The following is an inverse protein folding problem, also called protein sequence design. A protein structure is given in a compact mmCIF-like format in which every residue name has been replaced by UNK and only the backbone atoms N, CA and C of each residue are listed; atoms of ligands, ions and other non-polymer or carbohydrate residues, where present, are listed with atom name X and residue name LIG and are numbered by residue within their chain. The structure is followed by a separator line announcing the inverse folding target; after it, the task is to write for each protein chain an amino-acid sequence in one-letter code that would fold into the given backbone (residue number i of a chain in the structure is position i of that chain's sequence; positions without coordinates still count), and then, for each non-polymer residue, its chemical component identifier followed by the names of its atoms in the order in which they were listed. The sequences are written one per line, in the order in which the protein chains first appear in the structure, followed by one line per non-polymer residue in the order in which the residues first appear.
data_IF_755998715575
#
_entry.id   IF_755998715575
#
_cell.length_a   1.000
_cell.length_b   1.000
_cell.length_c   1.000
_cell.angle_alpha   90.00
_cell.angle_beta   90.00
_cell.angle_gamma   90.00
#
_symmetry.space_group_name_H-M   'P 1'
#
loop_
_entity.id
_entity.type
_entity.pdbx_description
1 polymer ?
2 non-polymer ?
3 non-polymer ?
4 water ?
#
# COMPACT_ATOMS: atom_id res chain seq x y z
N UNK A 12 -5.92 22.04 -21.45
CA UNK A 12 -6.84 20.91 -21.79
C UNK A 12 -6.36 19.52 -21.33
N UNK A 13 -7.24 18.82 -20.60
CA UNK A 13 -6.87 17.55 -20.00
C UNK A 13 -7.03 16.41 -21.00
N UNK A 14 -7.82 16.64 -22.05
CA UNK A 14 -8.02 15.61 -23.09
C UNK A 14 -6.75 15.39 -23.91
N UNK A 15 -5.78 16.29 -23.72
CA UNK A 15 -4.44 16.16 -24.31
C UNK A 15 -3.49 15.32 -23.44
N UNK A 16 -3.89 14.98 -22.22
CA UNK A 16 -3.04 14.21 -21.30
C UNK A 16 -3.23 12.74 -21.59
N UNK A 17 -2.18 12.09 -22.07
CA UNK A 17 -2.23 10.70 -22.48
C UNK A 17 -2.15 9.78 -21.28
N UNK A 18 -3.26 9.10 -20.99
CA UNK A 18 -3.28 8.14 -19.89
C UNK A 18 -3.25 6.74 -20.46
N UNK A 19 -2.26 5.94 -20.04
CA UNK A 19 -2.15 4.57 -20.48
C UNK A 19 -2.34 3.60 -19.32
N UNK A 20 -3.35 2.73 -19.41
CA UNK A 20 -3.67 1.79 -18.33
C UNK A 20 -3.47 0.34 -18.77
N UNK A 21 -2.71 -0.41 -17.98
CA UNK A 21 -2.33 -1.77 -18.38
C UNK A 21 -2.91 -2.86 -17.48
N UNK A 22 -2.88 -4.11 -17.98
CA UNK A 22 -3.18 -5.29 -17.17
C UNK A 22 -4.62 -5.38 -16.60
N UNK A 23 -5.60 -4.81 -17.29
CA UNK A 23 -7.01 -5.01 -16.88
C UNK A 23 -7.34 -4.34 -15.55
N UNK A 24 -6.87 -3.10 -15.43
CA UNK A 24 -7.18 -2.24 -14.30
C UNK A 24 -8.70 -2.03 -14.26
N UNK A 25 -9.26 -2.04 -13.04
CA UNK A 25 -10.71 -1.94 -12.91
C UNK A 25 -11.24 -0.73 -13.67
N UNK A 26 -12.44 -0.91 -14.22
CA UNK A 26 -13.19 0.14 -14.90
C UNK A 26 -13.52 1.35 -14.01
N UNK A 27 -13.51 1.19 -12.68
CA UNK A 27 -13.69 2.35 -11.78
C UNK A 27 -12.56 3.41 -12.02
N UNK A 28 -11.38 2.97 -12.46
CA UNK A 28 -10.28 3.90 -12.75
C UNK A 28 -10.57 4.71 -14.02
N UNK A 29 -10.97 4.02 -15.08
CA UNK A 29 -11.30 4.64 -16.37
C UNK A 29 -12.39 5.71 -16.18
N UNK A 30 -13.38 5.40 -15.36
CA UNK A 30 -14.50 6.31 -15.13
C UNK A 30 -14.10 7.53 -14.32
N UNK A 31 -13.23 7.31 -13.34
CA UNK A 31 -12.77 8.38 -12.51
C UNK A 31 -11.96 9.37 -13.36
N UNK A 32 -11.08 8.87 -14.24
CA UNK A 32 -10.32 9.72 -15.17
C UNK A 32 -11.24 10.57 -16.05
N UNK A 33 -12.22 9.92 -16.68
CA UNK A 33 -13.20 10.58 -17.55
C UNK A 33 -13.97 11.72 -16.87
N UNK A 34 -14.54 11.43 -15.70
CA UNK A 34 -15.31 12.40 -14.93
C UNK A 34 -14.45 13.56 -14.43
N UNK A 35 -13.12 13.36 -14.46
CA UNK A 35 -12.16 14.39 -14.07
C UNK A 35 -11.68 15.19 -15.27
N UNK A 36 -12.21 14.89 -16.45
CA UNK A 36 -11.80 15.55 -17.69
C UNK A 36 -10.63 14.85 -18.37
N UNK A 37 -10.12 13.78 -17.76
CA UNK A 37 -9.06 13.01 -18.39
C UNK A 37 -9.67 11.96 -19.34
N UNK A 38 -10.07 12.42 -20.53
CA UNK A 38 -10.75 11.57 -21.52
C UNK A 38 -9.79 10.78 -22.42
N UNK A 39 -8.52 11.19 -22.51
CA UNK A 39 -7.59 10.47 -23.36
C UNK A 39 -6.99 9.21 -22.72
N UNK A 40 -7.79 8.14 -22.66
CA UNK A 40 -7.40 6.96 -21.91
C UNK A 40 -7.30 5.74 -22.82
N UNK A 41 -6.10 5.16 -22.89
CA UNK A 41 -5.87 3.88 -23.54
C UNK A 41 -5.83 2.83 -22.42
N UNK A 42 -6.74 1.85 -22.49
CA UNK A 42 -6.91 0.82 -21.45
C UNK A 42 -6.69 -0.55 -22.06
N UNK A 43 -5.69 -1.28 -21.56
CA UNK A 43 -5.39 -2.62 -22.08
C UNK A 43 -5.68 -3.70 -21.05
N UNK A 44 -6.09 -4.91 -21.52
CA UNK A 44 -6.38 -5.96 -20.54
C UNK A 44 -5.13 -6.74 -20.10
N UNK A 45 -3.98 -6.45 -20.72
CA UNK A 45 -2.77 -7.27 -20.57
C UNK A 45 -1.52 -6.47 -20.21
N UNK A 46 -0.47 -7.18 -19.79
CA UNK A 46 0.85 -6.57 -19.66
C UNK A 46 1.49 -6.48 -21.04
N UNK A 47 2.45 -5.58 -21.19
CA UNK A 47 3.17 -5.43 -22.45
C UNK A 47 4.61 -5.95 -22.31
N UNK A 48 5.18 -6.46 -23.40
CA UNK A 48 6.61 -6.79 -23.41
C UNK A 48 7.44 -5.50 -23.44
N UNK A 49 8.73 -5.63 -23.11
CA UNK A 49 9.69 -4.54 -23.12
C UNK A 49 9.51 -3.64 -24.35
N UNK A 50 9.44 -4.26 -25.54
CA UNK A 50 9.37 -3.56 -26.81
C UNK A 50 8.07 -2.77 -27.04
N UNK A 51 6.93 -3.42 -26.78
CA UNK A 51 5.63 -2.73 -26.86
C UNK A 51 5.52 -1.65 -25.80
N UNK A 52 6.08 -1.93 -24.62
CA UNK A 52 6.02 -0.98 -23.52
C UNK A 52 6.79 0.29 -23.88
N UNK A 53 8.03 0.12 -24.38
CA UNK A 53 8.85 1.25 -24.84
C UNK A 53 8.07 2.12 -25.87
N UNK A 54 7.45 1.46 -26.86
CA UNK A 54 6.60 2.13 -27.85
C UNK A 54 5.38 2.84 -27.24
N UNK A 55 4.61 2.11 -26.45
CA UNK A 55 3.36 2.64 -25.89
C UNK A 55 3.59 3.76 -24.88
N UNK A 56 4.65 3.64 -24.07
CA UNK A 56 4.93 4.61 -23.00
C UNK A 56 5.58 5.90 -23.56
N UNK A 57 6.17 5.78 -24.75
CA UNK A 57 6.90 6.86 -25.43
C UNK A 57 6.17 8.21 -25.38
N UNK A 58 4.85 8.19 -25.47
CA UNK A 58 4.07 9.44 -25.43
C UNK A 58 3.11 9.55 -24.24
N UNK A 59 3.14 8.57 -23.34
CA UNK A 59 2.30 8.56 -22.12
C UNK A 59 2.67 9.66 -21.11
N UNK A 60 1.67 10.36 -20.59
CA UNK A 60 1.85 11.25 -19.47
C UNK A 60 1.65 10.52 -18.15
N UNK A 61 0.65 9.65 -18.11
CA UNK A 61 0.34 8.92 -16.90
C UNK A 61 0.23 7.45 -17.25
N UNK A 62 0.92 6.60 -16.49
CA UNK A 62 0.77 5.16 -16.68
C UNK A 62 0.26 4.47 -15.42
N UNK A 63 -0.68 3.55 -15.62
CA UNK A 63 -1.18 2.68 -14.56
C UNK A 63 -0.83 1.25 -14.88
N UNK A 64 -0.27 0.56 -13.89
CA UNK A 64 0.16 -0.83 -14.04
C UNK A 64 -0.38 -1.68 -12.88
N UNK A 65 -0.23 -2.99 -13.02
CA UNK A 65 -0.48 -3.88 -11.92
C UNK A 65 0.79 -4.62 -11.60
N UNK A 66 0.73 -5.94 -11.41
CA UNK A 66 1.89 -6.65 -10.86
C UNK A 66 2.91 -7.16 -11.89
N UNK A 67 2.56 -7.18 -13.18
CA UNK A 67 3.42 -7.84 -14.17
C UNK A 67 4.33 -6.88 -14.95
N UNK A 68 3.88 -5.65 -15.17
CA UNK A 68 4.65 -4.65 -15.89
C UNK A 68 5.86 -4.17 -15.08
N UNK A 69 7.03 -4.25 -15.68
CA UNK A 69 8.25 -3.87 -14.96
C UNK A 69 8.68 -2.49 -15.40
N UNK A 70 8.76 -1.55 -14.47
CA UNK A 70 9.15 -0.18 -14.83
C UNK A 70 10.55 0.13 -14.33
N UNK A 71 11.50 0.09 -15.24
CA UNK A 71 12.91 0.24 -14.90
C UNK A 71 13.41 1.55 -15.51
N UNK A 72 14.62 1.95 -15.11
CA UNK A 72 15.32 3.11 -15.70
C UNK A 72 15.28 3.12 -17.25
N UNK A 73 15.56 1.96 -17.85
CA UNK A 73 15.50 1.80 -19.30
C UNK A 73 14.15 2.22 -19.88
N UNK A 74 13.06 1.84 -19.20
CA UNK A 74 11.72 2.24 -19.63
C UNK A 74 11.52 3.76 -19.47
N UNK A 75 11.87 4.30 -18.29
CA UNK A 75 11.76 5.75 -18.06
C UNK A 75 12.56 6.56 -19.07
N UNK A 76 13.74 6.07 -19.46
CA UNK A 76 14.57 6.70 -20.53
C UNK A 76 13.84 6.85 -21.86
N UNK A 77 12.87 5.97 -22.10
CA UNK A 77 12.04 6.01 -23.32
C UNK A 77 10.79 6.85 -23.11
N UNK A 78 10.49 7.18 -21.84
CA UNK A 78 9.22 7.82 -21.53
C UNK A 78 9.39 9.33 -21.49
N UNK A 79 9.42 9.92 -22.68
CA UNK A 79 9.65 11.35 -22.85
C UNK A 79 8.72 12.28 -22.09
N UNK A 80 7.48 11.84 -21.85
CA UNK A 80 6.44 12.74 -21.35
C UNK A 80 5.88 12.32 -20.00
N UNK A 81 6.36 11.19 -19.48
CA UNK A 81 5.76 10.58 -18.29
C UNK A 81 5.91 11.50 -17.07
N UNK A 82 4.80 11.79 -16.40
CA UNK A 82 4.84 12.58 -15.16
C UNK A 82 4.55 11.76 -13.89
N UNK A 83 3.85 10.64 -14.03
CA UNK A 83 3.42 9.89 -12.83
C UNK A 83 3.12 8.43 -13.15
N UNK A 84 3.37 7.58 -12.16
CA UNK A 84 3.06 6.17 -12.22
C UNK A 84 2.03 5.81 -11.15
N UNK A 85 1.02 5.06 -11.57
CA UNK A 85 0.05 4.50 -10.64
C UNK A 85 0.32 3.00 -10.53
N UNK A 86 0.64 2.53 -9.33
CA UNK A 86 0.69 1.09 -9.05
C UNK A 86 -0.70 0.74 -8.55
N UNK A 87 -1.48 0.10 -9.41
CA UNK A 87 -2.81 -0.29 -9.04
C UNK A 87 -2.76 -1.61 -8.23
N UNK A 88 -2.19 -1.47 -7.02
CA UNK A 88 -1.90 -2.58 -6.10
C UNK A 88 -1.36 -2.01 -4.79
N UNK A 89 -1.27 -2.84 -3.75
CA UNK A 89 -0.66 -2.44 -2.47
C UNK A 89 0.87 -2.29 -2.60
N UNK A 90 1.53 -3.36 -3.04
CA UNK A 90 2.99 -3.37 -3.25
C UNK A 90 3.46 -2.54 -4.44
N UNK A 91 4.75 -2.26 -4.48
CA UNK A 91 5.36 -1.46 -5.54
C UNK A 91 6.71 -2.05 -6.02
N UNK A 92 6.88 -3.36 -5.83
CA UNK A 92 8.16 -4.02 -6.14
C UNK A 92 8.48 -4.18 -7.63
N UNK A 93 7.48 -3.91 -8.47
CA UNK A 93 7.64 -3.97 -9.92
C UNK A 93 8.20 -2.64 -10.55
N UNK A 94 8.29 -1.58 -9.76
CA UNK A 94 8.78 -0.28 -10.25
C UNK A 94 10.12 0.04 -9.60
N UNK A 95 11.08 0.53 -10.39
CA UNK A 95 12.34 1.04 -9.82
C UNK A 95 12.05 2.43 -9.23
N UNK A 96 11.80 2.47 -7.92
CA UNK A 96 11.24 3.66 -7.26
C UNK A 96 12.20 4.82 -7.25
N UNK A 97 13.49 4.52 -7.02
CA UNK A 97 14.54 5.54 -6.97
C UNK A 97 14.79 6.14 -8.37
N UNK A 98 14.81 5.27 -9.39
CA UNK A 98 14.98 5.71 -10.79
C UNK A 98 13.86 6.68 -11.17
N UNK A 99 12.63 6.34 -10.78
CA UNK A 99 11.49 7.23 -11.04
C UNK A 99 11.66 8.57 -10.32
N UNK A 100 11.99 8.50 -9.02
CA UNK A 100 12.22 9.71 -8.24
C UNK A 100 13.26 10.64 -8.89
N UNK A 101 14.41 10.10 -9.26
CA UNK A 101 15.50 10.88 -9.85
C UNK A 101 15.12 11.59 -11.18
N UNK A 102 14.07 11.09 -11.82
CA UNK A 102 13.47 11.68 -13.02
C UNK A 102 12.26 12.56 -12.69
N UNK A 103 12.04 12.78 -11.39
CA UNK A 103 10.93 13.61 -10.94
C UNK A 103 9.57 13.01 -11.23
N UNK A 104 9.47 11.69 -11.14
CA UNK A 104 8.22 10.97 -11.35
C UNK A 104 7.75 10.31 -10.06
N UNK A 105 6.67 10.85 -9.45
CA UNK A 105 6.11 10.18 -8.26
C UNK A 105 5.39 8.92 -8.66
N UNK A 106 5.41 7.94 -7.76
CA UNK A 106 4.72 6.67 -7.93
C UNK A 106 3.71 6.57 -6.78
N UNK A 107 2.45 6.34 -7.14
CA UNK A 107 1.37 6.21 -6.16
C UNK A 107 0.81 4.80 -6.11
N UNK A 108 0.50 4.33 -4.92
CA UNK A 108 -0.09 3.01 -4.76
C UNK A 108 -1.44 3.18 -4.06
N UNK A 109 -2.00 2.08 -3.59
CA UNK A 109 -3.31 2.09 -2.98
C UNK A 109 -3.17 1.50 -1.57
N UNK A 110 -2.63 2.28 -0.64
CA UNK A 110 -2.27 1.66 0.64
C UNK A 110 -3.45 1.23 1.54
N UNK A 111 -4.61 1.85 1.39
CA UNK A 111 -5.72 1.54 2.29
C UNK A 111 -6.88 0.69 1.71
N UNK A 112 -6.90 0.51 0.37
CA UNK A 112 -7.99 -0.21 -0.33
C UNK A 112 -8.24 -1.63 0.16
N UNK A 113 -7.16 -2.30 0.55
CA UNK A 113 -7.18 -3.68 1.00
C UNK A 113 -7.77 -3.90 2.42
N UNK A 114 -7.99 -2.84 3.18
CA UNK A 114 -8.27 -2.89 4.63
C UNK A 114 -9.37 -3.88 4.98
N UNK A 115 -10.53 -3.71 4.36
CA UNK A 115 -11.69 -4.53 4.67
C UNK A 115 -11.42 -6.01 4.29
N UNK A 116 -10.71 -6.24 3.19
CA UNK A 116 -10.47 -7.61 2.74
C UNK A 116 -9.60 -8.36 3.73
N UNK A 117 -8.60 -7.66 4.29
CA UNK A 117 -7.73 -8.29 5.31
C UNK A 117 -8.52 -8.54 6.60
N UNK A 118 -9.34 -7.58 7.00
CA UNK A 118 -10.04 -7.69 8.27
C UNK A 118 -11.06 -8.87 8.27
N UNK A 119 -11.81 -9.02 7.17
CA UNK A 119 -12.75 -10.12 7.04
C UNK A 119 -12.06 -11.47 7.07
N UNK A 120 -10.95 -11.57 6.34
CA UNK A 120 -10.17 -12.81 6.32
C UNK A 120 -9.73 -13.22 7.73
N UNK A 121 -9.19 -12.27 8.50
CA UNK A 121 -8.72 -12.60 9.84
C UNK A 121 -9.88 -13.21 10.66
N UNK A 122 -11.03 -12.56 10.62
CA UNK A 122 -12.17 -12.96 11.43
C UNK A 122 -12.67 -14.38 11.04
N UNK A 123 -12.80 -14.64 9.74
CA UNK A 123 -13.17 -15.98 9.28
C UNK A 123 -12.14 -17.01 9.72
N UNK A 124 -10.88 -16.66 9.67
CA UNK A 124 -9.83 -17.60 10.03
C UNK A 124 -9.81 -17.88 11.52
N UNK A 125 -10.16 -16.90 12.34
CA UNK A 125 -10.18 -17.14 13.77
C UNK A 125 -11.20 -18.23 14.05
N UNK A 126 -12.38 -18.11 13.45
CA UNK A 126 -13.40 -19.15 13.63
C UNK A 126 -12.91 -20.51 13.11
N UNK A 127 -12.35 -20.57 11.90
CA UNK A 127 -11.94 -21.88 11.35
C UNK A 127 -10.88 -22.56 12.23
N UNK A 128 -9.93 -21.76 12.72
CA UNK A 128 -8.82 -22.26 13.55
C UNK A 128 -9.30 -22.74 14.93
N UNK A 129 -10.10 -21.94 15.62
CA UNK A 129 -10.60 -22.34 16.95
C UNK A 129 -11.49 -23.58 16.88
N UNK A 130 -12.14 -23.76 15.73
CA UNK A 130 -12.97 -24.92 15.53
C UNK A 130 -12.25 -26.08 14.85
N UNK A 131 -11.00 -25.87 14.44
CA UNK A 131 -10.24 -26.92 13.73
C UNK A 131 -10.96 -27.40 12.46
N UNK A 132 -11.65 -26.49 11.75
CA UNK A 132 -12.44 -26.86 10.56
C UNK A 132 -11.65 -27.37 9.35
N UNK A 133 -10.54 -26.72 9.03
CA UNK A 133 -9.70 -27.15 7.93
C UNK A 133 -9.18 -28.64 8.04
N UNK A 134 -8.57 -29.04 9.19
CA UNK A 134 -8.16 -30.47 9.26
C UNK A 134 -9.36 -31.42 9.21
N UNK A 135 -10.49 -31.00 9.76
CA UNK A 135 -11.72 -31.81 9.71
C UNK A 135 -12.23 -32.01 8.30
N UNK A 136 -12.14 -30.96 7.49
CA UNK A 136 -12.57 -31.03 6.09
C UNK A 136 -11.59 -31.81 5.22
N UNK A 137 -10.29 -31.59 5.40
CA UNK A 137 -9.28 -32.45 4.74
C UNK A 137 -9.57 -33.92 5.06
N UNK A 138 -9.73 -34.21 6.35
CA UNK A 138 -10.08 -35.57 6.77
C UNK A 138 -11.39 -36.07 6.12
N UNK A 139 -12.44 -35.26 6.12
CA UNK A 139 -13.73 -35.69 5.54
C UNK A 139 -13.63 -36.01 4.03
N UNK A 140 -12.93 -35.16 3.27
CA UNK A 140 -12.71 -35.44 1.83
C UNK A 140 -12.03 -36.79 1.57
N UNK A 141 -11.19 -37.21 2.51
CA UNK A 141 -10.43 -38.46 2.45
C UNK A 141 -11.20 -39.64 3.07
N UNK A 142 -12.41 -39.39 3.54
CA UNK A 142 -13.21 -40.46 4.16
C UNK A 142 -13.14 -40.58 5.68
N UNK A 143 -12.36 -39.73 6.33
CA UNK A 143 -12.26 -39.76 7.79
C UNK A 143 -13.48 -39.09 8.41
N UNK A 144 -13.70 -39.29 9.71
CA UNK A 144 -14.86 -38.73 10.39
C UNK A 144 -14.47 -38.35 11.81
N UNK A 145 -14.20 -37.07 12.01
CA UNK A 145 -13.67 -36.63 13.28
C UNK A 145 -14.69 -35.86 14.09
N UNK A 146 -15.80 -36.51 14.44
CA UNK A 146 -16.87 -35.85 15.18
C UNK A 146 -16.52 -35.79 16.65
N UNK A 147 -16.13 -34.61 17.11
CA UNK A 147 -15.65 -34.46 18.49
C UNK A 147 -15.64 -32.98 18.88
N UNK A 148 -15.93 -32.70 20.15
CA UNK A 148 -15.93 -31.34 20.65
C UNK A 148 -14.56 -30.94 21.25
N UNK A 149 -13.69 -31.91 21.51
CA UNK A 149 -12.43 -31.67 22.19
C UNK A 149 -11.52 -30.77 21.38
N UNK A 150 -11.09 -29.67 21.98
CA UNK A 150 -10.19 -28.73 21.29
C UNK A 150 -10.94 -27.84 20.32
N UNK A 151 -12.27 -27.91 20.34
CA UNK A 151 -13.08 -27.11 19.42
C UNK A 151 -13.81 -26.04 20.22
N UNK A 152 -13.67 -24.78 19.84
CA UNK A 152 -14.20 -23.71 20.72
C UNK A 152 -14.89 -22.58 19.99
N UNK A 153 -15.80 -21.91 20.71
CA UNK A 153 -16.50 -20.71 20.22
C UNK A 153 -15.55 -19.53 20.37
N UNK A 154 -15.67 -18.56 19.47
CA UNK A 154 -14.86 -17.34 19.58
C UNK A 154 -15.45 -16.36 20.61
N UNK A 155 -16.76 -16.40 20.84
CA UNK A 155 -17.39 -15.53 21.85
C UNK A 155 -16.73 -15.77 23.20
N UNK A 156 -16.33 -14.71 23.89
CA UNK A 156 -15.72 -14.89 25.20
C UNK A 156 -14.21 -14.99 25.14
N UNK A 157 -13.65 -15.23 23.95
CA UNK A 157 -12.20 -15.34 23.81
C UNK A 157 -11.51 -13.98 23.60
N UNK A 158 -10.23 -13.90 23.94
CA UNK A 158 -9.43 -12.69 23.80
C UNK A 158 -8.60 -12.75 22.51
N UNK A 159 -8.85 -11.75 21.66
CA UNK A 159 -7.99 -11.48 20.52
C UNK A 159 -6.96 -10.41 20.87
N UNK A 160 -5.68 -10.74 20.67
CA UNK A 160 -4.59 -9.78 20.78
C UNK A 160 -4.14 -9.32 19.41
N UNK A 161 -4.22 -8.01 19.20
CA UNK A 161 -3.90 -7.37 17.94
C UNK A 161 -2.58 -6.60 18.04
N UNK A 162 -1.62 -6.95 17.20
CA UNK A 162 -0.31 -6.32 17.26
C UNK A 162 -0.22 -5.37 16.06
N UNK A 163 -0.28 -4.07 16.38
CA UNK A 163 -0.38 -3.03 15.37
C UNK A 163 -1.84 -2.60 15.25
N UNK A 164 -2.17 -1.44 15.82
CA UNK A 164 -3.56 -1.01 15.89
C UNK A 164 -3.79 0.17 14.97
N UNK A 165 -3.54 -0.04 13.68
CA UNK A 165 -3.76 1.03 12.73
C UNK A 165 -5.12 0.83 12.10
N UNK A 166 -5.15 1.06 10.81
CA UNK A 166 -6.36 0.94 10.05
C UNK A 166 -6.97 -0.46 10.06
N UNK A 167 -6.16 -1.44 9.68
CA UNK A 167 -6.59 -2.82 9.63
C UNK A 167 -6.82 -3.35 11.04
N UNK A 168 -5.89 -3.05 11.93
CA UNK A 168 -5.98 -3.54 13.32
C UNK A 168 -7.30 -3.16 13.94
N UNK A 169 -7.70 -1.90 13.79
CA UNK A 169 -8.94 -1.47 14.40
C UNK A 169 -10.20 -1.99 13.73
N UNK A 170 -10.18 -2.15 12.40
CA UNK A 170 -11.29 -2.84 11.73
C UNK A 170 -11.38 -4.29 12.18
N UNK A 171 -10.25 -4.98 12.27
CA UNK A 171 -10.21 -6.35 12.81
C UNK A 171 -10.86 -6.40 14.20
N UNK A 172 -10.43 -5.47 15.07
CA UNK A 172 -11.02 -5.30 16.40
C UNK A 172 -12.54 -5.09 16.43
N UNK A 173 -13.04 -4.21 15.54
CA UNK A 173 -14.48 -3.93 15.43
C UNK A 173 -15.27 -5.21 15.18
N UNK A 174 -14.90 -5.91 14.12
CA UNK A 174 -15.52 -7.17 13.72
C UNK A 174 -15.40 -8.24 14.81
N UNK A 175 -14.25 -8.31 15.48
CA UNK A 175 -14.03 -9.33 16.51
C UNK A 175 -14.96 -9.05 17.68
N UNK A 176 -15.10 -7.79 18.06
CA UNK A 176 -16.07 -7.43 19.09
C UNK A 176 -17.52 -7.81 18.76
N UNK A 177 -17.95 -7.57 17.52
CA UNK A 177 -19.31 -7.96 17.14
C UNK A 177 -19.48 -9.48 17.25
N UNK A 178 -18.38 -10.22 17.18
CA UNK A 178 -18.42 -11.67 17.38
C UNK A 178 -18.27 -12.07 18.84
N UNK A 179 -18.32 -11.07 19.75
CA UNK A 179 -18.28 -11.33 21.18
C UNK A 179 -16.90 -11.60 21.78
N UNK A 180 -15.85 -11.37 20.99
CA UNK A 180 -14.47 -11.48 21.53
C UNK A 180 -14.12 -10.28 22.40
N UNK A 181 -13.28 -10.50 23.41
CA UNK A 181 -12.59 -9.40 24.11
C UNK A 181 -11.34 -9.06 23.29
N UNK A 182 -11.19 -7.76 22.98
CA UNK A 182 -10.12 -7.33 22.10
C UNK A 182 -9.13 -6.42 22.85
N UNK A 183 -7.86 -6.79 22.75
CA UNK A 183 -6.75 -5.98 23.25
C UNK A 183 -5.78 -5.74 22.11
N UNK A 184 -5.00 -4.68 22.26
CA UNK A 184 -4.00 -4.35 21.24
C UNK A 184 -2.67 -3.90 21.86
N UNK A 185 -1.59 -4.20 21.16
CA UNK A 185 -0.31 -3.60 21.48
C UNK A 185 0.16 -2.79 20.26
N UNK A 186 0.49 -1.53 20.51
CA UNK A 186 1.02 -0.65 19.49
C UNK A 186 1.97 0.34 20.19
N UNK A 187 3.18 0.48 19.67
CA UNK A 187 4.21 1.31 20.32
C UNK A 187 3.84 2.79 20.39
N UNK A 188 2.92 3.26 19.55
CA UNK A 188 2.57 4.67 19.60
C UNK A 188 1.07 4.93 19.86
N UNK A 189 0.44 4.06 20.63
CA UNK A 189 -0.94 4.28 21.05
C UNK A 189 -1.24 3.50 22.33
N UNK A 190 -1.85 4.20 23.29
CA UNK A 190 -2.19 3.65 24.60
C UNK A 190 -3.64 4.01 24.99
N UNK A 191 -4.37 4.61 24.05
CA UNK A 191 -5.75 5.00 24.29
C UNK A 191 -6.71 3.79 24.29
N UNK A 192 -7.74 3.89 25.11
CA UNK A 192 -8.78 2.88 25.11
C UNK A 192 -9.83 3.32 24.08
N UNK A 193 -10.36 2.38 23.31
CA UNK A 193 -11.43 2.66 22.34
C UNK A 193 -12.69 1.86 22.64
N UNK A 194 -13.61 2.46 23.39
CA UNK A 194 -14.81 1.78 23.86
C UNK A 194 -14.35 0.65 24.77
N UNK A 195 -14.63 -0.59 24.35
CA UNK A 195 -14.18 -1.74 25.13
C UNK A 195 -12.81 -2.35 24.75
N UNK A 196 -12.16 -1.76 23.75
CA UNK A 196 -10.86 -2.22 23.27
C UNK A 196 -9.77 -1.50 24.08
N UNK A 197 -8.97 -2.28 24.81
CA UNK A 197 -7.96 -1.71 25.71
C UNK A 197 -6.53 -2.01 25.25
N UNK A 198 -5.59 -1.07 25.50
CA UNK A 198 -4.20 -1.37 25.16
C UNK A 198 -3.58 -2.33 26.18
N UNK A 199 -2.75 -3.26 25.72
CA UNK A 199 -1.85 -4.00 26.62
C UNK A 199 -0.64 -3.11 26.94
N UNK A 200 0.03 -3.33 28.07
CA UNK A 200 1.22 -2.53 28.44
C UNK A 200 2.41 -2.89 27.56
N UNK A 201 2.43 -4.11 27.02
CA UNK A 201 3.59 -4.59 26.27
C UNK A 201 3.20 -5.66 25.27
N UNK A 202 4.09 -5.92 24.32
CA UNK A 202 3.90 -7.04 23.43
C UNK A 202 3.80 -8.35 24.22
N UNK A 203 4.71 -8.57 25.17
CA UNK A 203 4.72 -9.84 25.91
C UNK A 203 3.43 -10.01 26.68
N UNK A 204 2.93 -8.96 27.32
CA UNK A 204 1.66 -9.07 28.07
C UNK A 204 0.52 -9.48 27.15
N UNK A 205 0.48 -8.88 25.97
CA UNK A 205 -0.54 -9.24 24.96
C UNK A 205 -0.44 -10.72 24.55
N UNK A 206 0.78 -11.17 24.25
CA UNK A 206 1.02 -12.55 23.86
C UNK A 206 0.59 -13.55 24.92
N UNK A 207 0.86 -13.22 26.18
CA UNK A 207 0.61 -14.13 27.29
C UNK A 207 -0.87 -14.26 27.61
N UNK A 208 -1.66 -13.23 27.28
CA UNK A 208 -3.05 -13.18 27.73
C UNK A 208 -4.08 -13.30 26.60
N UNK A 209 -3.64 -13.59 25.39
CA UNK A 209 -4.54 -13.74 24.26
C UNK A 209 -4.79 -15.22 23.92
N UNK A 210 -6.00 -15.52 23.44
CA UNK A 210 -6.28 -16.83 22.88
C UNK A 210 -5.84 -16.91 21.41
N UNK A 211 -5.92 -15.77 20.73
CA UNK A 211 -5.53 -15.63 19.35
C UNK A 211 -4.75 -14.34 19.25
N UNK A 212 -3.62 -14.39 18.56
CA UNK A 212 -2.83 -13.21 18.26
C UNK A 212 -2.82 -13.02 16.76
N UNK A 213 -3.18 -11.82 16.32
CA UNK A 213 -3.17 -11.45 14.88
C UNK A 213 -2.25 -10.27 14.65
N UNK A 214 -1.36 -10.40 13.69
CA UNK A 214 -0.33 -9.40 13.43
C UNK A 214 -0.82 -8.40 12.39
N UNK A 215 -0.74 -7.12 12.74
CA UNK A 215 -1.12 -6.06 11.82
C UNK A 215 -0.14 -4.89 11.90
N UNK A 216 1.14 -5.22 11.80
CA UNK A 216 2.20 -4.23 11.86
C UNK A 216 2.21 -3.41 10.56
N UNK A 217 2.12 -2.08 10.68
CA UNK A 217 2.28 -1.18 9.51
C UNK A 217 3.60 -1.40 8.76
N UNK A 218 3.54 -1.22 7.43
CA UNK A 218 4.73 -1.21 6.57
C UNK A 218 5.66 -0.08 7.00
N UNK A 224 12.73 -10.39 12.91
CA UNK A 224 11.50 -11.09 13.28
C UNK A 224 10.95 -10.45 14.56
N UNK A 225 9.70 -10.04 14.51
CA UNK A 225 9.01 -9.58 15.70
C UNK A 225 8.62 -10.81 16.54
N UNK A 226 8.09 -11.85 15.89
CA UNK A 226 7.63 -13.04 16.60
C UNK A 226 8.63 -14.20 16.44
N UNK A 227 9.50 -14.33 17.45
CA UNK A 227 10.54 -15.35 17.46
C UNK A 227 10.02 -16.57 18.20
N UNK A 228 10.81 -17.65 18.22
CA UNK A 228 10.46 -18.76 19.10
C UNK A 228 10.17 -18.31 20.55
N UNK A 229 10.95 -17.36 21.07
CA UNK A 229 10.73 -16.90 22.43
C UNK A 229 9.32 -16.36 22.62
N UNK A 230 8.88 -15.52 21.68
CA UNK A 230 7.51 -14.97 21.72
C UNK A 230 6.45 -16.03 21.61
N UNK A 231 6.61 -16.98 20.69
CA UNK A 231 5.66 -18.11 20.53
C UNK A 231 5.48 -18.92 21.81
N UNK A 232 6.57 -19.14 22.55
CA UNK A 232 6.56 -19.94 23.79
C UNK A 232 5.92 -19.19 24.97
N UNK A 233 5.82 -17.87 24.85
CA UNK A 233 5.09 -17.03 25.82
C UNK A 233 3.58 -17.11 25.62
N UNK A 234 3.13 -17.40 24.41
CA UNK A 234 1.69 -17.54 24.14
C UNK A 234 1.10 -18.70 24.94
N UNK A 235 -0.19 -18.61 25.22
CA UNK A 235 -0.93 -19.64 25.96
C UNK A 235 -0.91 -20.97 25.22
N UNK A 236 -0.75 -22.05 25.96
CA UNK A 236 -0.90 -23.36 25.39
C UNK A 236 -2.33 -23.46 24.79
N UNK A 237 -2.44 -23.89 23.54
CA UNK A 237 -3.72 -23.97 22.86
C UNK A 237 -4.11 -22.72 22.06
N UNK A 238 -3.24 -21.71 22.07
CA UNK A 238 -3.52 -20.44 21.39
C UNK A 238 -3.22 -20.53 19.88
N UNK A 239 -3.53 -19.46 19.15
CA UNK A 239 -3.47 -19.42 17.70
C UNK A 239 -2.74 -18.15 17.24
N UNK A 240 -1.96 -18.29 16.17
CA UNK A 240 -1.33 -17.13 15.57
C UNK A 240 -1.79 -16.92 14.14
N UNK A 241 -2.12 -15.67 13.83
CA UNK A 241 -2.43 -15.27 12.46
C UNK A 241 -1.49 -14.16 12.00
N UNK A 242 -0.87 -14.36 10.86
CA UNK A 242 -0.07 -13.30 10.25
C UNK A 242 -0.49 -13.03 8.83
N UNK A 243 -1.30 -12.00 8.64
CA UNK A 243 -1.76 -11.62 7.30
C UNK A 243 -1.21 -10.26 6.94
N UNK A 244 -0.12 -9.88 7.62
CA UNK A 244 0.47 -8.56 7.47
C UNK A 244 1.90 -8.59 6.81
N UNK A 245 2.98 -8.77 7.57
CA UNK A 245 4.36 -8.75 6.99
C UNK A 245 5.10 -10.11 6.95
N UNK A 246 5.62 -10.46 5.77
CA UNK A 246 6.22 -11.77 5.53
C UNK A 246 7.45 -12.16 6.33
N UNK A 247 8.17 -11.17 6.86
CA UNK A 247 9.36 -11.46 7.66
C UNK A 247 9.15 -11.33 9.19
N UNK A 248 7.91 -11.13 9.62
CA UNK A 248 7.61 -10.92 11.04
C UNK A 248 7.58 -12.17 11.94
N UNK A 249 7.50 -13.37 11.37
CA UNK A 249 7.44 -14.58 12.18
C UNK A 249 8.50 -15.58 11.79
N UNK A 250 9.12 -16.21 12.78
CA UNK A 250 10.03 -17.31 12.55
C UNK A 250 9.16 -18.57 12.33
N UNK A 251 8.95 -18.89 11.05
CA UNK A 251 8.04 -19.95 10.64
C UNK A 251 8.57 -21.34 10.94
N UNK A 252 9.90 -21.47 11.00
CA UNK A 252 10.52 -22.73 11.44
C UNK A 252 10.21 -22.95 12.92
N UNK A 253 10.28 -21.89 13.72
CA UNK A 253 9.94 -21.97 15.14
C UNK A 253 8.43 -22.19 15.26
N UNK A 254 7.63 -21.54 14.43
CA UNK A 254 6.18 -21.81 14.46
C UNK A 254 5.87 -23.29 14.17
N UNK A 255 6.50 -23.86 13.14
CA UNK A 255 6.31 -25.28 12.82
C UNK A 255 6.63 -26.17 14.03
N UNK A 256 7.75 -25.88 14.71
CA UNK A 256 8.12 -26.63 15.90
C UNK A 256 7.07 -26.57 17.01
N UNK A 257 6.58 -25.37 17.35
CA UNK A 257 5.69 -25.26 18.50
C UNK A 257 4.32 -25.82 18.16
N UNK A 258 3.96 -25.81 16.86
CA UNK A 258 2.76 -26.48 16.39
C UNK A 258 2.90 -27.98 16.53
N UNK A 259 4.05 -28.54 16.12
CA UNK A 259 4.25 -29.99 16.20
C UNK A 259 4.30 -30.49 17.61
N UNK A 260 4.82 -29.66 18.51
CA UNK A 260 4.83 -29.96 19.93
C UNK A 260 3.43 -29.91 20.51
N UNK A 261 2.52 -29.23 19.81
CA UNK A 261 1.17 -29.04 20.35
C UNK A 261 1.08 -27.94 21.38
N UNK A 262 2.06 -27.02 21.39
CA UNK A 262 1.98 -25.85 22.26
C UNK A 262 0.95 -24.87 21.68
N UNK A 263 1.09 -24.54 20.40
CA UNK A 263 0.05 -23.75 19.74
C UNK A 263 -0.88 -24.72 19.05
N UNK A 264 -2.17 -24.39 18.98
CA UNK A 264 -3.16 -25.30 18.36
C UNK A 264 -3.43 -25.05 16.87
N UNK A 265 -2.87 -24.00 16.30
CA UNK A 265 -3.12 -23.71 14.88
C UNK A 265 -2.59 -22.35 14.48
N UNK A 266 -2.56 -22.08 13.18
CA UNK A 266 -2.09 -20.81 12.65
C UNK A 266 -2.70 -20.56 11.28
N UNK A 267 -2.77 -19.28 10.89
CA UNK A 267 -3.10 -18.91 9.52
C UNK A 267 -2.07 -17.90 9.07
N UNK A 268 -1.51 -18.10 7.86
CA UNK A 268 -0.37 -17.30 7.43
C UNK A 268 -0.59 -16.97 5.96
N UNK A 269 -0.59 -15.68 5.63
CA UNK A 269 -0.83 -15.22 4.27
C UNK A 269 0.49 -14.79 3.62
N UNK A 270 1.51 -14.55 4.45
CA UNK A 270 2.74 -13.89 3.97
C UNK A 270 4.01 -14.59 4.49
N UNK A 271 5.02 -14.71 3.65
CA UNK A 271 6.13 -15.60 3.91
C UNK A 271 7.45 -14.90 3.63
N UNK A 272 8.54 -15.37 4.29
CA UNK A 272 9.83 -14.70 4.02
C UNK A 272 10.24 -14.80 2.56
N UNK A 273 9.90 -15.92 1.91
CA UNK A 273 10.16 -16.10 0.49
C UNK A 273 8.88 -16.57 -0.22
N UNK A 274 8.44 -15.79 -1.19
CA UNK A 274 7.23 -16.11 -1.96
C UNK A 274 7.56 -16.28 -3.45
N UNK A 275 6.88 -17.23 -4.13
CA UNK A 275 7.17 -17.48 -5.52
C UNK A 275 7.11 -16.20 -6.37
N UNK A 276 8.05 -16.07 -7.30
CA UNK A 276 8.16 -14.93 -8.21
C UNK A 276 7.04 -14.86 -9.25
N UNK A 277 6.05 -15.77 -9.12
CA UNK A 277 4.82 -15.83 -9.93
C UNK A 277 4.04 -17.11 -9.59
N UNK A 278 2.79 -17.19 -10.03
CA UNK A 278 1.97 -18.40 -9.88
C UNK A 278 2.51 -19.64 -10.64
N UNK A 279 3.57 -19.46 -11.44
CA UNK A 279 4.20 -20.55 -12.19
C UNK A 279 5.55 -21.01 -11.66
N UNK A 280 5.68 -21.11 -10.33
CA UNK A 280 6.89 -21.60 -9.61
C UNK A 280 6.53 -22.18 -8.21
N UNK A 281 7.25 -23.22 -7.75
CA UNK A 281 6.87 -23.96 -6.54
C UNK A 281 7.01 -23.16 -5.23
N UNK A 282 6.02 -23.26 -4.37
CA UNK A 282 6.07 -22.60 -3.06
C UNK A 282 6.51 -23.58 -1.99
N UNK A 283 7.39 -23.12 -1.13
CA UNK A 283 7.91 -23.95 -0.05
C UNK A 283 7.90 -23.18 1.29
N UNK A 284 7.45 -23.87 2.35
CA UNK A 284 7.45 -23.32 3.71
C UNK A 284 7.46 -24.51 4.69
N UNK A 285 8.14 -24.37 5.85
CA UNK A 285 8.18 -25.49 6.80
C UNK A 285 6.82 -25.78 7.47
N UNK A 286 5.83 -24.90 7.28
CA UNK A 286 4.46 -25.17 7.74
C UNK A 286 3.69 -26.16 6.87
N UNK A 287 4.20 -26.48 5.69
CA UNK A 287 3.48 -27.34 4.75
C UNK A 287 3.27 -28.73 5.32
N UNK A 288 2.04 -29.24 5.26
CA UNK A 288 1.75 -30.56 5.83
C UNK A 288 1.35 -30.56 7.31
N UNK A 289 1.42 -29.40 7.96
CA UNK A 289 1.04 -29.34 9.38
C UNK A 289 -0.48 -29.25 9.58
N UNK A 290 -0.97 -29.86 10.65
CA UNK A 290 -2.40 -29.85 10.96
C UNK A 290 -2.87 -28.50 11.54
N UNK A 291 -4.06 -28.11 11.10
CA UNK A 291 -4.67 -26.85 11.52
C UNK A 291 -3.84 -25.60 11.21
N UNK A 292 -3.22 -25.64 10.03
CA UNK A 292 -2.52 -24.47 9.53
C UNK A 292 -3.17 -24.12 8.19
N UNK A 293 -3.69 -22.90 8.14
CA UNK A 293 -4.22 -22.35 6.89
C UNK A 293 -3.10 -21.54 6.23
N UNK A 294 -2.74 -21.93 5.00
CA UNK A 294 -1.69 -21.25 4.24
C UNK A 294 -2.38 -20.57 3.08
N UNK A 295 -2.22 -19.26 2.95
CA UNK A 295 -2.88 -18.57 1.83
C UNK A 295 -1.84 -17.83 0.96
N UNK A 296 -2.05 -17.81 -0.37
CA UNK A 296 -0.95 -17.30 -1.21
C UNK A 296 -0.90 -15.78 -1.32
N UNK A 297 -0.71 -15.09 -0.18
CA UNK A 297 -0.63 -13.65 -0.16
C UNK A 297 -1.89 -13.02 -0.80
N UNK A 298 -3.06 -13.52 -0.40
CA UNK A 298 -4.31 -13.00 -0.92
C UNK A 298 -5.13 -12.15 0.07
N UNK A 299 -4.53 -11.76 1.18
CA UNK A 299 -5.24 -11.01 2.23
C UNK A 299 -5.93 -9.81 1.63
N UNK A 300 -5.32 -9.19 0.63
CA UNK A 300 -5.89 -7.98 0.00
C UNK A 300 -6.51 -8.22 -1.38
N UNK A 301 -6.62 -9.49 -1.78
CA UNK A 301 -6.99 -9.80 -3.16
C UNK A 301 -8.49 -10.16 -3.27
N UNK A 302 -9.33 -9.14 -3.40
CA UNK A 302 -10.75 -9.36 -3.71
C UNK A 302 -11.16 -8.51 -4.90
N UNK A 303 -12.29 -8.88 -5.52
CA UNK A 303 -12.86 -8.07 -6.59
C UNK A 303 -13.18 -6.66 -6.09
N UNK A 304 -13.63 -6.55 -4.84
CA UNK A 304 -14.03 -5.27 -4.28
C UNK A 304 -12.80 -4.40 -3.96
N UNK A 305 -11.75 -5.01 -3.43
CA UNK A 305 -10.48 -4.27 -3.26
C UNK A 305 -9.93 -3.77 -4.61
N UNK A 306 -9.99 -4.61 -5.65
CA UNK A 306 -9.56 -4.16 -7.00
C UNK A 306 -10.32 -2.91 -7.43
N UNK A 307 -11.62 -2.88 -7.17
CA UNK A 307 -12.45 -1.71 -7.51
C UNK A 307 -12.01 -0.50 -6.71
N UNK A 308 -11.84 -0.67 -5.41
CA UNK A 308 -11.41 0.45 -4.57
C UNK A 308 -10.00 0.94 -4.96
N UNK A 309 -9.11 0.01 -5.31
CA UNK A 309 -7.78 0.38 -5.79
C UNK A 309 -7.88 1.29 -7.04
N UNK A 310 -8.77 0.94 -7.97
CA UNK A 310 -8.96 1.72 -9.20
C UNK A 310 -9.33 3.16 -8.93
N UNK A 311 -10.25 3.36 -7.99
CA UNK A 311 -10.62 4.69 -7.54
C UNK A 311 -9.52 5.40 -6.76
N UNK A 312 -8.97 4.76 -5.72
CA UNK A 312 -7.92 5.35 -4.83
C UNK A 312 -6.70 5.85 -5.64
N UNK A 313 -6.16 4.97 -6.47
CA UNK A 313 -4.93 5.35 -7.23
C UNK A 313 -5.24 6.40 -8.29
N UNK A 314 -6.42 6.34 -8.90
CA UNK A 314 -6.78 7.35 -9.91
C UNK A 314 -6.97 8.72 -9.24
N UNK A 315 -7.62 8.75 -8.08
CA UNK A 315 -7.76 10.00 -7.33
C UNK A 315 -6.37 10.65 -7.11
N UNK A 316 -5.40 9.87 -6.64
CA UNK A 316 -4.02 10.34 -6.43
C UNK A 316 -3.40 10.90 -7.73
N UNK A 317 -3.60 10.16 -8.82
CA UNK A 317 -3.02 10.55 -10.12
C UNK A 317 -3.64 11.83 -10.70
N UNK A 318 -4.97 11.90 -10.66
CA UNK A 318 -5.71 13.09 -11.02
C UNK A 318 -5.25 14.30 -10.18
N UNK A 319 -5.13 14.13 -8.87
CA UNK A 319 -4.73 15.26 -8.02
C UNK A 319 -3.29 15.67 -8.27
N UNK A 320 -2.42 14.70 -8.52
CA UNK A 320 -1.05 15.04 -8.87
C UNK A 320 -1.00 15.83 -10.18
N UNK A 321 -1.70 15.35 -11.20
CA UNK A 321 -1.64 15.95 -12.52
C UNK A 321 -2.28 17.37 -12.50
N UNK A 322 -3.42 17.51 -11.83
CA UNK A 322 -4.08 18.81 -11.68
C UNK A 322 -3.29 19.83 -10.83
N UNK A 323 -2.95 19.44 -9.58
CA UNK A 323 -2.41 20.43 -8.64
C UNK A 323 -1.09 20.05 -7.95
N UNK A 324 -0.42 19.01 -8.44
CA UNK A 324 0.90 18.59 -7.96
C UNK A 324 1.01 17.96 -6.57
N UNK A 325 -0.12 17.58 -5.96
CA UNK A 325 -0.02 16.89 -4.67
C UNK A 325 0.70 15.54 -4.79
N UNK A 326 1.63 15.31 -3.86
CA UNK A 326 2.38 14.06 -3.78
C UNK A 326 2.24 13.37 -2.42
N UNK A 327 1.29 13.82 -1.59
CA UNK A 327 1.00 13.11 -0.35
C UNK A 327 0.54 11.69 -0.73
N UNK A 328 1.14 10.67 -0.16
CA UNK A 328 0.77 9.30 -0.54
C UNK A 328 1.67 8.69 -1.60
N UNK A 329 2.49 9.50 -2.25
CA UNK A 329 3.49 8.94 -3.17
C UNK A 329 4.45 8.08 -2.34
N UNK A 330 4.83 6.92 -2.85
CA UNK A 330 5.72 6.03 -2.07
C UNK A 330 7.22 6.31 -2.25
N UNK A 331 7.57 7.18 -3.21
CA UNK A 331 8.97 7.36 -3.58
C UNK A 331 9.36 8.83 -3.69
N UNK A 332 8.64 9.73 -3.01
CA UNK A 332 8.73 11.15 -3.39
C UNK A 332 8.47 12.03 -2.16
N UNK A 333 9.11 13.20 -2.10
CA UNK A 333 8.78 14.14 -1.03
C UNK A 333 7.28 14.45 -1.07
N UNK A 334 6.66 14.45 0.11
CA UNK A 334 5.21 14.56 0.29
C UNK A 334 4.85 16.04 0.37
N UNK A 335 4.18 16.54 -0.65
CA UNK A 335 3.80 17.96 -0.69
C UNK A 335 2.32 18.10 -0.97
N UNK A 336 1.67 18.96 -0.21
CA UNK A 336 0.28 19.36 -0.43
C UNK A 336 0.20 20.85 -0.13
N UNK A 337 -0.54 21.60 -0.95
CA UNK A 337 -0.68 23.06 -0.78
C UNK A 337 -2.06 23.50 -1.29
N UNK A 338 -2.87 24.15 -0.42
CA UNK A 338 -4.23 24.54 -0.84
C UNK A 338 -4.19 25.32 -2.14
N UNK A 339 -5.01 24.93 -3.12
CA UNK A 339 -5.08 25.70 -4.38
C UNK A 339 -5.85 27.03 -4.19
N UNK A 340 -5.56 28.02 -5.05
CA UNK A 340 -6.22 29.32 -4.98
C UNK A 340 -6.99 29.52 -6.26
N UNK A 341 -8.10 30.27 -6.22
CA UNK A 341 -8.89 30.41 -7.46
C UNK A 341 -8.30 31.38 -8.52
N UNK A 342 -7.30 32.18 -8.13
CA UNK A 342 -6.67 33.12 -9.08
C UNK A 342 -5.13 32.94 -9.21
N UNK A 343 -4.54 33.62 -10.20
CA UNK A 343 -3.11 33.59 -10.44
C UNK A 343 -2.72 32.25 -11.07
N UNK A 344 -1.51 31.79 -10.75
CA UNK A 344 -0.96 30.62 -11.41
C UNK A 344 -0.25 29.75 -10.38
N UNK A 345 -0.23 28.45 -10.59
CA UNK A 345 0.45 27.54 -9.66
C UNK A 345 1.59 26.84 -10.41
N UNK A 346 2.75 26.73 -9.76
CA UNK A 346 3.93 26.13 -10.40
C UNK A 346 4.42 24.97 -9.53
N UNK A 347 5.07 23.99 -10.17
CA UNK A 347 5.85 23.00 -9.46
C UNK A 347 7.24 22.94 -10.09
N UNK A 348 8.24 22.58 -9.29
CA UNK A 348 9.60 22.51 -9.80
C UNK A 348 10.27 21.33 -9.07
N UNK A 349 10.82 20.38 -9.81
CA UNK A 349 11.57 19.27 -9.23
C UNK A 349 13.03 19.52 -9.55
N UNK A 350 13.89 19.41 -8.55
CA UNK A 350 15.33 19.64 -8.81
C UNK A 350 16.23 18.75 -8.01
N UNK A 351 17.49 18.70 -8.44
CA UNK A 351 18.56 18.24 -7.58
C UNK A 351 18.74 19.20 -6.40
N UNK A 352 19.17 18.69 -5.25
CA UNK A 352 19.40 19.54 -4.07
C UNK A 352 20.70 20.35 -4.10
N UNK A 353 20.81 21.25 -5.07
CA UNK A 353 21.96 22.15 -5.18
C UNK A 353 21.79 23.34 -4.26
N UNK A 354 22.83 23.63 -3.45
CA UNK A 354 22.74 24.74 -2.51
C UNK A 354 22.49 26.07 -3.26
N UNK A 355 21.51 26.84 -2.80
CA UNK A 355 21.28 28.12 -3.44
C UNK A 355 20.25 28.05 -4.56
N UNK A 356 19.73 26.86 -4.86
CA UNK A 356 18.69 26.76 -5.89
C UNK A 356 17.38 27.54 -5.52
N UNK A 357 17.03 27.58 -4.24
CA UNK A 357 15.92 28.41 -3.79
C UNK A 357 16.10 29.88 -4.11
N UNK A 358 17.31 30.37 -3.95
CA UNK A 358 17.62 31.75 -4.29
C UNK A 358 17.40 32.01 -5.73
N UNK A 359 17.93 31.12 -6.57
CA UNK A 359 17.76 31.23 -8.03
C UNK A 359 16.29 31.21 -8.41
N UNK A 360 15.51 30.33 -7.79
CA UNK A 360 14.08 30.26 -8.08
C UNK A 360 13.37 31.55 -7.72
N UNK A 361 13.57 32.03 -6.49
CA UNK A 361 12.97 33.30 -6.02
C UNK A 361 13.38 34.48 -6.92
N UNK A 362 14.64 34.52 -7.32
CA UNK A 362 15.14 35.55 -8.18
C UNK A 362 14.47 35.55 -9.51
N UNK A 363 14.22 34.39 -10.08
CA UNK A 363 13.50 34.35 -11.33
C UNK A 363 12.12 35.00 -11.20
N UNK A 364 11.38 34.61 -10.17
CA UNK A 364 10.06 35.20 -9.90
C UNK A 364 10.08 36.73 -9.73
N UNK A 365 10.96 37.26 -8.87
CA UNK A 365 11.14 38.73 -8.77
C UNK A 365 11.40 39.37 -10.12
N UNK A 366 12.37 38.82 -10.86
CA UNK A 366 12.74 39.34 -12.16
C UNK A 366 11.51 39.58 -13.04
N UNK A 367 10.55 38.66 -12.96
CA UNK A 367 9.32 38.79 -13.76
C UNK A 367 8.18 39.51 -13.02
N UNK A 368 8.49 40.11 -11.88
CA UNK A 368 7.48 40.82 -11.06
C UNK A 368 6.28 39.93 -10.66
N UNK A 369 6.54 38.67 -10.35
CA UNK A 369 5.47 37.74 -9.97
C UNK A 369 5.63 37.44 -8.50
N UNK A 370 4.55 37.60 -7.74
CA UNK A 370 4.63 37.44 -6.28
C UNK A 370 4.12 36.07 -5.89
N UNK A 371 4.84 35.42 -4.99
CA UNK A 371 4.45 34.11 -4.51
C UNK A 371 3.58 34.30 -3.28
N UNK A 372 2.38 33.73 -3.33
CA UNK A 372 1.42 33.83 -2.24
C UNK A 372 1.57 32.69 -1.22
N UNK A 373 2.11 31.54 -1.64
CA UNK A 373 2.36 30.43 -0.72
C UNK A 373 3.26 29.42 -1.42
N UNK A 374 3.95 28.59 -0.65
CA UNK A 374 4.74 27.54 -1.24
C UNK A 374 5.10 26.48 -0.21
N UNK A 375 5.43 25.29 -0.72
CA UNK A 375 5.78 24.16 0.13
C UNK A 375 6.95 23.44 -0.58
N UNK A 376 8.09 23.43 0.12
CA UNK A 376 9.25 22.68 -0.34
C UNK A 376 9.40 21.47 0.54
N UNK A 377 9.57 20.29 -0.05
CA UNK A 377 10.04 19.14 0.74
C UNK A 377 11.18 18.47 -0.06
N UNK A 378 12.13 17.85 0.63
CA UNK A 378 13.33 17.30 0.00
C UNK A 378 13.67 15.94 0.61
N UNK A 379 14.41 15.12 -0.13
CA UNK A 379 14.92 13.89 0.43
C UNK A 379 16.37 13.77 -0.04
N UNK A 380 16.94 12.57 -0.07
CA UNK A 380 18.33 12.45 -0.46
C UNK A 380 18.63 12.73 -1.92
N UNK A 381 17.60 12.62 -2.78
CA UNK A 381 17.78 12.73 -4.23
C UNK A 381 17.22 14.00 -4.86
N UNK A 382 16.07 14.46 -4.38
CA UNK A 382 15.38 15.59 -5.05
C UNK A 382 14.79 16.58 -4.05
N UNK A 383 14.56 17.81 -4.52
CA UNK A 383 13.72 18.77 -3.84
C UNK A 383 12.48 18.95 -4.71
N UNK A 384 11.33 19.10 -4.07
CA UNK A 384 10.09 19.32 -4.77
C UNK A 384 9.41 20.56 -4.18
N UNK A 385 9.18 21.56 -5.02
CA UNK A 385 8.62 22.81 -4.61
C UNK A 385 7.31 23.07 -5.33
N UNK A 386 6.22 23.30 -4.60
CA UNK A 386 4.98 23.72 -5.25
C UNK A 386 4.71 25.15 -4.79
N UNK A 387 4.29 26.02 -5.72
CA UNK A 387 4.10 27.45 -5.45
C UNK A 387 2.81 28.00 -6.02
N UNK A 388 2.12 28.81 -5.22
CA UNK A 388 1.03 29.65 -5.69
C UNK A 388 1.55 31.09 -5.89
N UNK A 389 1.24 31.67 -7.06
CA UNK A 389 1.80 32.97 -7.47
C UNK A 389 0.74 33.84 -8.13
N UNK A 390 0.99 35.13 -8.30
CA UNK A 390 -0.07 36.00 -8.85
C UNK A 390 0.14 36.36 -10.33
N UNK A 391 1.11 35.69 -10.97
CA UNK A 391 1.35 35.88 -12.39
C UNK A 391 0.17 35.30 -13.15
N UNK A 392 0.01 35.75 -14.40
CA UNK A 392 -1.01 35.26 -15.31
C UNK A 392 -0.46 35.24 -16.74
N UNK A 393 -1.09 34.43 -17.60
CA UNK A 393 -0.81 34.48 -19.03
C UNK A 393 0.67 34.36 -19.37
N UNK A 394 1.13 35.25 -20.23
CA UNK A 394 2.48 35.19 -20.79
C UNK A 394 3.61 35.41 -19.78
N UNK A 395 3.36 36.23 -18.77
CA UNK A 395 4.33 36.43 -17.68
C UNK A 395 4.64 35.10 -16.95
N UNK A 396 3.60 34.30 -16.66
CA UNK A 396 3.76 32.95 -16.10
C UNK A 396 4.50 31.96 -17.02
N UNK A 397 4.16 31.95 -18.31
CA UNK A 397 4.91 31.16 -19.30
C UNK A 397 6.40 31.48 -19.28
N UNK A 398 6.73 32.77 -19.20
CA UNK A 398 8.13 33.20 -19.21
C UNK A 398 8.87 32.77 -17.94
N UNK A 399 8.22 32.89 -16.78
CA UNK A 399 8.81 32.37 -15.53
C UNK A 399 9.00 30.86 -15.61
N UNK A 400 8.02 30.15 -16.16
CA UNK A 400 8.17 28.71 -16.35
C UNK A 400 9.42 28.36 -17.17
N UNK A 401 9.56 28.98 -18.34
CA UNK A 401 10.66 28.65 -19.25
C UNK A 401 12.02 28.90 -18.55
N UNK A 402 12.12 30.00 -17.83
CA UNK A 402 13.34 30.37 -17.13
C UNK A 402 13.68 29.48 -15.91
N UNK A 403 12.67 29.08 -15.13
CA UNK A 403 12.93 28.16 -14.00
C UNK A 403 13.31 26.75 -14.48
N UNK A 404 12.79 26.36 -15.65
CA UNK A 404 13.24 25.12 -16.31
C UNK A 404 14.74 25.15 -16.64
N UNK A 405 15.33 26.33 -16.78
CA UNK A 405 16.73 26.39 -17.19
C UNK A 405 17.70 26.49 -16.03
N UNK A 406 17.23 26.57 -14.78
CA UNK A 406 18.14 26.71 -13.63
C UNK A 406 18.94 25.40 -13.50
N UNK A 407 20.27 25.48 -13.33
CA UNK A 407 21.05 24.22 -13.27
C UNK A 407 20.60 23.33 -12.11
N UNK A 408 20.45 22.03 -12.35
CA UNK A 408 19.95 21.10 -11.33
C UNK A 408 18.44 20.83 -11.45
N UNK A 409 17.76 21.56 -12.32
CA UNK A 409 16.32 21.34 -12.53
C UNK A 409 16.10 20.01 -13.21
N UNK A 410 15.18 19.24 -12.67
CA UNK A 410 14.77 17.96 -13.25
C UNK A 410 13.55 18.17 -14.14
N UNK A 411 12.52 18.85 -13.63
CA UNK A 411 11.39 19.26 -14.45
C UNK A 411 10.61 20.36 -13.74
N UNK A 412 9.78 21.07 -14.51
CA UNK A 412 8.88 22.03 -13.96
C UNK A 412 7.66 22.11 -14.86
N UNK A 413 6.51 22.42 -14.28
CA UNK A 413 5.32 22.68 -15.07
C UNK A 413 4.37 23.66 -14.36
N UNK A 414 3.50 24.25 -15.17
CA UNK A 414 2.33 24.97 -14.68
C UNK A 414 1.26 23.99 -14.24
N UNK A 415 0.44 24.40 -13.29
CA UNK A 415 -0.61 23.54 -12.78
C UNK A 415 -1.93 24.31 -12.84
N UNK A 416 -3.04 23.61 -12.62
CA UNK A 416 -4.35 24.22 -12.47
C UNK A 416 -4.52 24.94 -11.12
X LIG B 1 -6.43 -20.46 25.98
X LIG B 1 -6.62 -21.67 26.69
X LIG B 1 -5.96 -20.77 24.57
X LIG B 1 -6.96 -20.31 23.68
X LIG C 1 3.62 -3.28 17.21
X LIG C 1 4.79 -3.81 17.79
X LIG C 1 3.98 -1.92 16.66
X LIG C 1 3.18 -0.96 17.29
X LIG C 1 3.76 -1.87 15.15
X LIG C 1 3.16 -0.64 14.82
X LIG D 1 -12.80 -0.03 4.92
X LIG D 1 -14.13 0.22 5.31
X LIG D 1 -12.74 -0.63 3.51
X LIG D 1 -13.75 -0.14 2.66
X LIG D 1 -11.38 -0.34 2.92
X LIG D 1 -10.81 -1.57 2.59
X LIG E 1 -4.96 27.36 -8.89
X LIG E 1 -3.89 26.78 -8.19
X LIG E 1 -4.73 28.77 -9.38
X LIG E 1 -3.56 29.37 -8.84
X LIG E 1 -4.81 28.81 -10.91
X LIG E 1 -6.05 29.31 -11.35
#
# INVERSE_FOLDING_TARGET
GPGSMTERLSLSRDRINVLLLEGISQTAVEYFKSSGYTNVTHLPKALDKADLIKAISSAHIIGIRSRTQLTEEIFAAANRLIAVGCFSVGTNQVELKAARKRGIPVFNAPFSNTRSVAELVIGEIIMLMRRIFPRSVSAHAGGWEKTAIGSREVRGKTLGIVGYGNIGSQVGNLAESLGMTVRYYDTSDKLQYGNVKPAASLDELLKTSDVVSLHVPSSKSTSKLITEAKLRKMKKGAFLINNARGSDVDLEALAKVLQEGHLAGAAIDVFPVEPASNGERFSTPLQGLENVILTPHIGGSTEEAQERIGTEVTRKLVEYSDVGSTVGAVNFPQVQLPPRPTGTRFMHVHENRPGILNSLMNVFSHHHINIASQFLQTDGEVGYLVMEADGVGEASDAVLQEIREIPGTIRARLLY
EDO C1 O1 C2 O2
GOL C1 O1 C2 O2 C3 O3
GOL C1 O1 C2 O2 C3 O3
GOL C1 O1 C2 O2 C3 O3
#
